data_IF_695083766111
#
_entry.id   IF_695083766111
#
_cell.length_a   1.000
_cell.length_b   1.000
_cell.length_c   1.000
_cell.angle_alpha   90.00
_cell.angle_beta   90.00
_cell.angle_gamma   90.00
#
_symmetry.space_group_name_H-M   'P 1'
#
loop_
_entity.id
_entity.type
_entity.pdbx_description
1 polymer ?
#
# COMPACT_ATOMS: atom_id res chain seq x y z
N UNK A 1 -2.74 -29.23 -14.77
CA UNK A 1 -2.16 -27.82 -15.10
C UNK A 1 -2.66 -26.47 -13.95
N UNK A 2 -1.67 -27.07 -13.05
CA UNK A 2 -1.36 -25.67 -12.24
C UNK A 2 -1.97 -23.88 -12.55
N UNK A 3 -3.02 -23.70 -12.10
CA UNK A 3 -2.81 -22.40 -12.03
C UNK A 3 -1.86 -21.53 -11.75
N UNK A 4 -1.95 -20.75 -12.76
CA UNK A 4 -1.05 -19.59 -12.83
C UNK A 4 -1.90 -18.69 -11.56
N UNK A 5 -0.84 -18.94 -10.43
CA UNK A 5 -0.74 -17.49 -9.16
C UNK A 5 -1.53 -16.70 -10.05
N UNK A 6 -2.51 -16.30 -9.06
CA UNK A 6 -2.99 -14.03 -9.52
C UNK A 6 -1.90 -13.65 -9.06
N UNK A 7 -0.93 -13.32 -9.98
CA UNK A 7 0.38 -12.08 -9.91
C UNK A 7 -0.37 -10.55 -9.38
N UNK A 8 -1.66 -10.52 -9.24
CA UNK A 8 -2.42 -9.25 -8.93
C UNK A 8 -2.51 -9.08 -7.49
N UNK A 9 -2.67 -10.12 -6.62
CA UNK A 9 -2.70 -9.73 -5.47
C UNK A 9 -1.27 -9.28 -4.32
N UNK A 10 -1.20 -8.40 -4.23
CA UNK A 10 -0.06 -7.72 -3.03
C UNK A 10 -0.98 -7.37 -1.68
N UNK A 11 -0.55 -8.95 -0.56
CA UNK A 11 -0.82 -9.00 0.74
C UNK A 11 -0.37 -8.43 1.91
N UNK A 12 -0.68 -8.05 2.73
CA UNK A 12 -0.11 -7.33 4.13
C UNK A 12 -0.80 -7.66 4.85
N UNK A 13 -0.12 -8.49 6.50
CA UNK A 13 -0.71 -8.58 7.51
C UNK A 13 -0.01 -8.16 8.27
N UNK A 14 -0.18 -8.24 9.75
CA UNK A 14 0.47 -8.13 10.84
C UNK A 14 1.06 -8.94 11.24
N UNK A 15 2.43 -8.94 12.19
CA UNK A 15 3.61 -10.06 12.32
C UNK A 15 4.35 -9.34 13.22
N UNK A 16 5.22 -10.07 13.97
CA UNK A 16 6.06 -9.43 14.61
C UNK A 16 7.69 -9.95 13.83
N UNK A 17 8.58 -9.24 14.41
CA UNK A 17 10.04 -9.68 14.04
C UNK A 17 10.74 -10.95 15.02
N UNK A 18 11.04 -11.81 14.01
CA UNK A 18 11.46 -12.98 14.62
C UNK A 18 12.71 -12.73 15.33
N UNK A 19 13.69 -11.50 15.05
CA UNK A 19 14.48 -11.44 15.65
C UNK A 19 14.77 -10.31 17.45
N UNK A 20 13.80 -9.65 17.03
CA UNK A 20 13.67 -8.94 18.62
C UNK A 20 12.62 -8.65 18.91
N UNK A 21 11.01 -9.33 18.04
CA UNK A 21 9.67 -9.63 18.84
C UNK A 21 8.72 -8.00 18.65
N UNK A 22 9.85 -7.10 18.02
CA UNK A 22 9.23 -5.76 17.49
C UNK A 22 7.96 -5.98 16.60
N UNK A 23 6.83 -4.98 16.29
CA UNK A 23 5.93 -4.91 15.63
C UNK A 23 6.47 -4.91 14.04
N UNK A 24 5.84 -5.35 13.47
CA UNK A 24 6.27 -5.71 11.95
C UNK A 24 5.00 -6.08 11.04
N UNK A 25 5.12 -5.92 9.78
CA UNK A 25 4.30 -6.13 9.01
C UNK A 25 5.04 -7.26 7.46
N UNK A 26 4.32 -8.38 7.40
CA UNK A 26 4.51 -9.39 6.22
C UNK A 26 3.90 -9.24 5.28
N UNK A 27 4.25 -8.45 3.98
CA UNK A 27 4.30 -8.29 3.12
C UNK A 27 4.57 -9.48 2.13
N UNK A 28 2.63 -10.14 1.34
CA UNK A 28 3.20 -11.28 0.46
C UNK A 28 2.88 -10.53 -1.09
N UNK A 29 3.76 -10.51 -2.12
CA UNK A 29 3.26 -10.57 -3.46
C UNK A 29 3.88 -10.99 -4.42
N UNK A 30 2.66 -12.46 -4.96
CA UNK A 30 3.85 -13.46 -5.72
C UNK A 30 4.44 -14.17 -5.05
N UNK A 31 5.33 -14.93 -5.41
CA UNK A 31 6.47 -16.18 -5.31
C UNK A 31 7.94 -15.28 -4.88
N UNK A 32 7.96 -13.85 -5.60
CA UNK A 32 9.71 -13.43 -5.25
C UNK A 32 9.54 -11.80 -4.34
N UNK A 33 8.31 -11.54 -4.13
CA UNK A 33 8.21 -10.25 -3.40
C UNK A 33 7.28 -10.74 -1.80
N UNK A 34 8.07 -11.27 -1.20
CA UNK A 34 8.19 -11.23 0.49
C UNK A 34 9.29 -10.20 1.37
N UNK A 35 8.51 -9.70 2.11
CA UNK A 35 9.39 -8.75 2.90
C UNK A 35 8.58 -8.33 4.06
N UNK A 36 9.68 -8.46 5.35
CA UNK A 36 9.14 -8.17 6.94
C UNK A 36 9.85 -6.70 6.63
N UNK A 37 8.48 -5.86 6.84
CA UNK A 37 8.83 -4.02 7.24
C UNK A 37 8.13 -3.76 7.90
N UNK A 38 8.60 -2.74 8.66
CA UNK A 38 8.02 -1.99 9.98
C UNK A 38 6.71 -1.09 9.30
N UNK A 39 5.91 -0.73 10.84
CA UNK A 39 4.44 -0.41 10.47
C UNK A 39 4.77 0.70 10.05
N UNK A 40 5.46 1.77 10.26
CA UNK A 40 5.85 3.11 9.63
C UNK A 40 5.97 3.45 8.09
N UNK A 41 6.98 2.16 7.87
CA UNK A 41 6.98 1.58 6.54
C UNK A 41 5.63 1.25 5.22
N UNK A 42 4.92 0.53 6.31
CA UNK A 42 3.56 0.53 5.47
C UNK A 42 2.34 1.92 5.55
N UNK A 43 2.45 2.18 6.85
CA UNK A 43 1.95 3.61 6.82
C UNK A 43 2.05 4.58 5.86
N UNK A 44 3.45 4.99 5.58
CA UNK A 44 4.07 6.03 4.50
C UNK A 44 3.31 5.25 2.95
N UNK A 45 3.19 3.59 3.09
CA UNK A 45 2.85 2.68 1.64
C UNK A 45 1.34 3.50 1.30
N UNK A 46 0.46 2.98 2.37
CA UNK A 46 -1.15 3.75 2.46
C UNK A 46 -0.91 4.92 1.88
N UNK A 47 -0.04 5.57 2.92
CA UNK A 47 -0.08 7.15 2.54
C UNK A 47 0.11 7.51 1.23
N UNK A 48 1.06 7.07 0.56
CA UNK A 48 0.96 7.06 -1.13
C UNK A 48 0.01 7.05 -1.91
N UNK A 49 -0.01 5.54 -1.28
CA UNK A 49 -0.99 4.85 -2.51
C UNK A 49 -2.49 5.90 -2.68
N UNK A 50 -3.08 6.70 -1.55
CA UNK A 50 -4.62 7.32 -1.23
C UNK A 50 -3.69 8.68 -2.18
N UNK A 51 -2.21 8.86 -2.14
CA UNK A 51 -2.07 10.17 -2.57
C UNK A 51 -1.79 9.61 -4.40
N UNK A 52 -1.40 9.03 -4.51
CA UNK A 52 -1.47 8.87 -6.31
C UNK A 52 -2.63 8.76 -6.75
N UNK A 53 -4.10 7.82 -5.69
CA UNK A 53 -5.16 7.34 -6.54
C UNK A 53 -6.00 8.89 -6.70
N UNK A 54 -5.80 10.09 -5.79
CA UNK A 54 -6.30 11.49 -6.12
C UNK A 54 -5.51 12.39 -6.85
N UNK A 55 -4.35 12.25 -7.25
CA UNK A 55 -2.97 12.65 -8.31
C UNK A 55 -3.99 12.07 -9.41
N UNK A 56 -3.98 10.97 -9.93
CA UNK A 56 -4.53 10.19 -10.76
C UNK A 56 -5.91 10.85 -11.44
N UNK A 57 -6.55 11.02 -10.57
CA UNK A 57 -7.99 12.03 -10.77
C UNK A 57 -8.10 13.21 -11.06
N UNK A 58 -7.36 13.70 -10.64
CA UNK A 58 -6.75 15.29 -10.59
C UNK A 58 -5.97 15.11 -12.08
N UNK A 59 -5.36 14.31 -12.14
CA UNK A 59 -4.56 14.60 -13.70
C UNK A 59 -5.55 14.51 -15.09
N UNK A 60 -6.35 13.42 -14.62
CA UNK A 60 -7.98 12.98 -15.38
C UNK A 60 -8.90 14.47 -16.04
N UNK A 61 -8.77 14.74 -14.80
CA UNK A 61 -9.49 16.02 -14.86
C UNK A 61 -9.24 17.24 -15.32
N UNK A 62 -7.86 17.61 -14.76
CA UNK A 62 -7.05 18.94 -15.49
C UNK A 62 -7.08 18.55 -17.24
N UNK A 63 -6.67 17.37 -17.74
CA UNK A 63 -6.58 17.28 -18.97
C UNK A 63 -8.09 17.22 -19.64
N UNK A 64 -8.93 17.17 -18.89
CA UNK A 64 -10.15 16.73 -19.59
C UNK A 64 -11.05 18.73 -19.58
N UNK A 65 -10.16 19.59 -18.73
CA UNK A 65 -10.49 20.78 -18.60
C UNK A 65 -9.33 21.51 -19.71
N UNK A 66 -8.33 21.37 -19.67
CA UNK A 66 -7.27 21.42 -20.76
C UNK A 66 -8.06 21.24 -22.23
N UNK A 67 -8.27 20.11 -22.73
CA UNK A 67 -8.63 19.71 -24.15
C UNK A 67 -10.33 20.82 -24.23
N UNK A 68 -11.27 20.33 -23.24
CA UNK A 68 -12.47 21.16 -23.84
C UNK A 68 -13.00 22.62 -23.44
N UNK A 69 -12.06 23.46 -22.42
CA UNK A 69 -12.57 24.38 -22.06
C UNK A 69 -11.66 25.63 -22.69
N UNK A 70 -10.27 25.12 -22.91
CA UNK A 70 -9.39 26.08 -23.33
C UNK A 70 -8.63 25.28 -25.16
N UNK A 71 -9.23 24.27 -25.50
CA UNK A 71 -9.48 23.84 -27.20
C UNK A 71 -7.59 23.75 -26.45
N UNK A 72 -6.54 23.31 -25.91
CA UNK A 72 -5.34 22.98 -26.32
C UNK A 72 -4.74 21.89 -26.95
N UNK A 73 -3.96 21.81 -27.54
CA UNK A 73 -3.30 20.29 -28.09
C UNK A 73 -2.56 19.63 -26.90
N UNK A 74 -2.72 18.55 -27.68
CA UNK A 74 -2.01 17.00 -26.64
C UNK A 74 -0.66 17.49 -25.96
N UNK A 75 0.13 17.91 -26.82
CA UNK A 75 1.22 18.38 -26.29
C UNK A 75 1.90 19.58 -25.74
N UNK A 76 0.74 20.37 -25.83
CA UNK A 76 0.38 21.64 -24.88
C UNK A 76 0.68 20.93 -23.27
N UNK A 77 -1.22 20.18 -23.31
CA UNK A 77 -1.75 19.52 -22.51
C UNK A 77 -0.80 19.13 -21.50
N UNK A 78 0.72 18.12 -22.28
CA UNK A 78 1.39 17.17 -21.36
C UNK A 78 2.19 17.55 -20.56
N UNK A 79 3.09 18.82 -21.15
CA UNK A 79 3.68 19.52 -20.69
C UNK A 79 3.50 20.19 -19.42
N UNK A 80 2.38 21.07 -19.63
CA UNK A 80 1.79 21.47 -18.54
C UNK A 80 1.40 20.36 -17.53
N UNK A 81 0.94 19.50 -17.74
CA UNK A 81 0.65 18.42 -16.64
C UNK A 81 2.02 18.03 -15.57
N UNK A 82 2.53 17.79 -16.56
CA UNK A 82 3.72 17.38 -15.99
C UNK A 82 4.66 18.65 -15.23
N UNK A 83 4.42 19.55 -15.76
CA UNK A 83 5.17 20.90 -15.00
C UNK A 83 4.35 21.19 -13.47
N UNK A 84 2.70 20.42 -13.48
CA UNK A 84 1.36 20.06 -12.10
C UNK A 84 2.08 19.29 -11.36
N UNK A 85 2.66 18.07 -12.04
CA UNK A 85 3.08 16.84 -11.44
C UNK A 85 4.74 17.47 -10.60
N UNK A 86 5.44 17.65 -11.28
CA UNK A 86 6.60 18.67 -10.71
C UNK A 86 6.39 19.47 -9.50
N UNK A 87 5.77 20.38 -9.44
CA UNK A 87 4.99 20.86 -8.20
C UNK A 87 4.21 20.86 -7.02
N UNK A 88 3.73 19.28 -7.26
CA UNK A 88 3.30 18.27 -6.02
C UNK A 88 4.45 18.28 -4.94
N UNK A 89 4.09 18.44 -3.74
CA UNK A 89 4.37 18.00 -2.34
C UNK A 89 5.06 16.42 -2.87
N UNK A 90 6.00 16.16 -3.00
CA UNK A 90 6.95 14.83 -2.84
C UNK A 90 6.70 14.30 -1.39
N UNK A 91 6.10 12.97 -0.66
CA UNK A 91 5.88 12.76 0.95
C UNK A 91 7.91 12.38 1.13
N UNK A 92 7.76 12.78 2.26
CA UNK A 92 9.57 12.03 2.48
C UNK A 92 9.04 10.87 3.38
N UNK A 93 9.62 9.57 3.03
CA UNK A 93 9.35 9.01 3.67
C UNK A 93 9.93 7.92 2.88
N UNK A 94 10.39 6.47 3.58
CA UNK A 94 10.49 5.48 2.90
C UNK A 94 9.21 4.48 2.78
N UNK A 95 9.15 3.89 1.32
CA UNK A 95 7.78 3.44 0.82
C UNK A 95 8.27 1.71 0.59
N UNK A 96 7.31 1.10 0.71
CA UNK A 96 7.36 -0.25 0.36
C UNK A 96 7.32 -1.06 -0.43
N UNK A 97 6.30 0.37 -1.44
CA UNK A 97 6.37 0.23 -3.18
C UNK A 97 6.71 1.27 -3.87
N UNK A 98 7.51 1.19 -5.15
CA UNK A 98 7.14 2.43 -6.12
C UNK A 98 5.89 2.51 -6.39
N UNK A 99 5.16 3.79 -6.57
CA UNK A 99 3.75 3.87 -6.06
C UNK A 99 3.68 5.46 -7.38
N UNK A 100 3.08 5.15 -8.53
CA UNK A 100 2.91 6.42 -9.57
C UNK A 100 1.49 6.77 -9.40
N UNK A 101 0.74 7.82 -9.93
CA UNK A 101 -0.33 7.84 -10.58
C UNK A 101 -0.36 8.62 -12.42
N UNK A 102 -1.43 7.82 -13.02
CA UNK A 102 -1.46 7.75 -14.25
C UNK A 102 -2.59 8.14 -14.56
N UNK A 103 -2.55 9.35 -15.60
CA UNK A 103 -4.15 9.66 -16.72
C UNK A 103 -3.46 8.51 -17.92
N UNK A 104 -4.75 7.78 -18.04
CA UNK A 104 -4.96 6.74 -19.12
C UNK A 104 -4.78 7.66 -20.81
N UNK A 105 -3.48 7.76 -21.54
CA UNK A 105 -3.92 8.83 -22.07
C UNK A 105 -4.51 8.50 -23.39
N UNK A 106 -5.20 7.15 -23.66
CA UNK A 106 -6.39 6.30 -24.53
C UNK A 106 -7.46 6.13 -23.81
N UNK A 107 -7.29 6.32 -22.08
CA UNK A 107 -8.77 5.74 -21.93
C UNK A 107 -9.57 6.95 -21.58
N UNK A 108 -8.50 7.96 -20.83
CA UNK A 108 -9.64 9.17 -20.61
C UNK A 108 -9.35 8.85 -18.99
N UNK A 109 -9.19 7.48 -18.43
CA UNK A 109 -9.48 6.93 -17.13
C UNK A 109 -7.97 7.26 -16.05
N UNK A 110 -8.07 7.06 -14.78
CA UNK A 110 -7.15 7.36 -13.73
C UNK A 110 -7.04 5.92 -13.14
N UNK A 111 -5.73 5.71 -13.20
CA UNK A 111 -4.66 4.58 -12.83
C UNK A 111 -3.78 5.25 -11.61
N UNK A 112 -3.58 3.55 -10.77
CA UNK A 112 -2.10 3.83 -9.73
C UNK A 112 -1.71 2.40 -10.09
N UNK A 113 -0.30 3.10 -10.71
CA UNK A 113 1.12 1.90 -10.95
C UNK A 113 1.70 1.64 -9.73
N UNK A 114 1.71 0.30 -9.54
CA UNK A 114 2.84 -0.27 -8.11
C UNK A 114 3.51 -1.09 -8.77
N UNK A 115 4.77 -0.86 -7.73
CA UNK A 115 5.59 -1.94 -8.54
C UNK A 115 6.76 -2.19 -7.18
N UNK A 116 7.12 -3.48 -7.01
CA UNK A 116 8.43 -3.72 -5.85
C UNK A 116 9.42 -4.85 -6.60
N UNK A 117 10.68 -4.66 -6.99
CA UNK A 117 11.66 -5.38 -7.99
C UNK A 117 10.86 -5.76 -8.91
N UNK A 118 10.53 -7.01 -9.79
CA UNK A 118 10.14 -7.49 -10.97
C UNK A 118 8.51 -7.49 -10.74
N UNK A 119 7.79 -7.66 -9.24
CA UNK A 119 6.56 -7.61 -9.36
C UNK A 119 5.80 -5.82 -9.95
N UNK A 120 4.64 -5.96 -10.75
CA UNK A 120 4.04 -4.52 -10.95
C UNK A 120 2.37 -5.09 -11.21
N UNK A 121 1.78 -4.12 -10.84
CA UNK A 121 0.68 -3.85 -10.99
C UNK A 121 -0.53 -3.07 -11.04
N UNK A 122 -1.25 -2.47 -12.02
CA UNK A 122 -2.49 -1.85 -11.88
C UNK A 122 -3.51 -1.91 -11.28
N UNK A 123 -3.73 -0.18 -10.61
CA UNK A 123 -5.02 -0.05 -9.69
C UNK A 123 -6.08 0.76 -10.11
N UNK A 124 -7.22 1.00 -10.18
CA UNK A 124 -8.09 1.51 -10.32
C UNK A 124 -7.82 2.28 -9.39
N UNK A 125 -8.47 4.02 -8.57
CA UNK A 125 -8.40 4.86 -7.49
C UNK A 125 -9.00 4.33 -6.38
N UNK A 126 -10.22 3.81 -6.73
CA UNK A 126 -10.76 2.81 -5.49
C UNK A 126 -10.04 1.72 -4.66
N UNK A 127 -9.80 0.93 -5.95
CA UNK A 127 -9.18 -0.51 -5.44
C UNK A 127 -7.35 0.21 -5.01
N UNK A 128 -6.87 1.58 -5.03
CA UNK A 128 -5.84 1.76 -4.63
C UNK A 128 -5.66 2.30 -3.01
N UNK A 129 -7.24 3.10 -2.78
CA UNK A 129 -7.67 3.46 -1.70
C UNK A 129 -7.95 2.46 -0.67
N UNK A 130 -8.91 0.98 -1.44
CA UNK A 130 -8.59 0.03 -0.70
C UNK A 130 -7.62 -0.89 -0.48
N UNK A 131 -6.75 -0.86 -0.64
CA UNK A 131 -5.34 -1.36 -0.76
C UNK A 131 -4.91 -0.69 0.67
N UNK A 132 -5.09 0.71 0.53
CA UNK A 132 -4.59 1.64 1.28
C UNK A 132 -5.31 1.63 2.97
N UNK A 133 -6.23 1.36 3.06
CA UNK A 133 -7.14 1.00 4.29
C UNK A 133 -6.56 -0.49 4.56
N UNK A 134 -6.77 -1.69 4.16
CA UNK A 134 -6.09 -2.68 4.15
C UNK A 134 -4.60 -2.93 4.72
N UNK A 135 -3.86 -1.69 4.56
CA UNK A 135 -2.12 -1.50 5.06
C UNK A 135 -2.50 -0.53 5.95
N UNK A 136 -3.51 0.03 6.34
CA UNK A 136 -3.33 1.21 7.31
C UNK A 136 -3.96 -0.25 8.55
N UNK A 137 -4.58 -0.54 8.21
CA UNK A 137 -5.05 -1.56 9.30
C UNK A 137 -4.49 -2.74 9.77
N UNK A 138 -3.55 -3.29 9.04
CA UNK A 138 -2.57 -4.97 9.09
C UNK A 138 -1.13 -3.87 9.78
N UNK A 139 -0.49 -2.48 9.85
CA UNK A 139 0.27 -1.50 10.83
C UNK A 139 -0.05 -1.46 12.03
N UNK A 140 -1.66 -0.85 11.69
CA UNK A 140 -2.05 -0.50 13.14
C UNK A 140 -2.25 -1.66 14.10
N UNK A 141 -2.91 -2.65 13.57
CA UNK A 141 -2.54 -4.79 14.21
C UNK A 141 -1.53 -4.88 14.34
N UNK A 142 -0.71 -4.79 14.07
CA UNK A 142 0.60 -5.08 14.14
C UNK A 142 1.28 -4.13 15.58
N UNK A 143 0.92 -2.88 15.74
CA UNK A 143 0.89 -2.22 17.16
C UNK A 143 0.30 -2.56 18.16
N UNK A 144 -0.36 -3.18 18.12
CA UNK A 144 -1.77 -3.29 18.72
C UNK A 144 -0.87 -4.57 19.48
N UNK A 145 -1.02 -5.88 18.49
CA UNK A 145 -0.75 -6.85 18.76
C UNK A 145 0.94 -7.36 19.84
N UNK A 146 1.76 -6.01 19.91
CA UNK A 146 2.99 -6.40 20.90
C UNK A 146 2.93 -5.76 21.98
N UNK A 147 1.96 -5.00 22.40
CA UNK A 147 1.53 -4.34 23.36
C UNK A 147 0.27 -5.11 23.88
N UNK A 148 -0.06 -5.62 23.50
CA UNK A 148 -1.19 -6.97 23.80
C UNK A 148 -0.03 -7.81 24.56
N UNK A 149 1.10 -8.32 23.53
CA UNK A 149 2.04 -8.64 24.04
C UNK A 149 2.89 -9.05 25.20
N UNK A 150 2.86 -7.86 25.37
CA UNK A 150 3.97 -6.67 26.21
C UNK A 150 2.68 -6.98 27.46
N UNK A 151 1.75 -6.83 27.36
CA UNK A 151 0.65 -6.23 28.84
C UNK A 151 0.26 -8.00 29.35
N UNK A 152 -0.03 -9.17 27.90
CA UNK A 152 0.11 -10.31 28.73
C UNK A 152 1.30 -11.37 29.19
N UNK A 153 2.21 -10.52 29.22
CA UNK A 153 3.66 -11.03 29.95
C UNK A 153 3.91 -10.60 31.06
N UNK A 154 3.35 -9.36 31.57
CA UNK A 154 3.14 -9.39 32.43
C UNK A 154 2.50 -9.84 33.86
N UNK A 155 1.71 -10.59 33.17
CA UNK A 155 0.78 -11.51 33.81
C UNK A 155 1.23 -12.51 34.27
N UNK A 156 1.43 -12.82 35.79
CA UNK A 156 2.25 -13.92 36.29
C UNK A 156 1.22 -14.99 35.76
N UNK A 157 0.48 -14.88 35.69
CA UNK A 157 -0.69 -16.30 35.65
C UNK A 157 -0.98 -16.58 33.85
N UNK A 158 -0.21 -16.48 33.14
CA UNK A 158 0.49 -16.46 31.75
C UNK A 158 1.62 -16.73 31.71
N UNK A 159 1.84 -18.42 30.97
CA UNK A 159 3.45 -18.69 29.87
C UNK A 159 3.85 -18.06 29.19
N UNK A 160 4.54 -18.02 28.65
CA UNK A 160 4.95 -17.36 27.31
C UNK A 160 4.42 -18.29 25.97
N UNK A 161 4.33 -19.73 26.11
CA UNK A 161 3.64 -20.78 25.49
C UNK A 161 1.97 -20.50 25.77
N UNK A 162 1.29 -20.00 26.17
CA UNK A 162 -0.18 -19.52 26.14
C UNK A 162 0.11 -18.48 25.66
N UNK A 163 0.64 -17.54 25.63
CA UNK A 163 0.47 -16.35 24.76
C UNK A 163 0.66 -16.31 23.64
N UNK A 164 1.52 -17.36 22.77
CA UNK A 164 1.92 -17.79 21.82
C UNK A 164 0.53 -18.70 21.02
N UNK A 165 0.10 -19.11 22.00
CA UNK A 165 -1.14 -19.68 21.43
C UNK A 165 -1.89 -18.88 21.40
N UNK A 166 -2.53 -18.31 21.99
CA UNK A 166 -3.68 -16.98 21.77
C UNK A 166 -3.25 -15.96 20.51
N UNK A 167 -2.25 -15.93 19.96
CA UNK A 167 -1.85 -14.79 19.23
C UNK A 167 -2.07 -16.34 17.86
N UNK A 168 -1.55 -17.21 18.13
CA UNK A 168 -1.35 -18.27 16.98
C UNK A 168 -3.49 -18.40 16.37
N UNK A 169 -4.30 -18.54 17.86
CA UNK A 169 -5.91 -18.47 16.99
C UNK A 169 -6.27 -17.03 16.65
N UNK A 170 -5.51 -15.84 17.36
CA UNK A 170 -5.98 -14.65 16.73
C UNK A 170 -5.68 -14.36 15.37
N UNK A 171 -4.55 -14.79 15.02
CA UNK A 171 -4.15 -14.93 13.43
C UNK A 171 -5.10 -16.09 12.45
N UNK A 172 -5.11 -17.34 12.80
CA UNK A 172 -6.25 -17.99 12.17
C UNK A 172 -7.45 -17.44 11.86
N UNK A 173 -7.76 -16.06 12.57
CA UNK A 173 -9.44 -15.11 12.76
C UNK A 173 -8.84 -15.01 11.30
N UNK A 174 -7.76 -14.04 11.15
CA UNK A 174 -7.64 -12.67 10.12
C UNK A 174 -7.12 -13.26 9.04
N UNK A 175 -6.92 -15.30 8.14
CA UNK A 175 -6.64 -15.42 6.94
C UNK A 175 -8.04 -15.79 6.48
#
# INVERSE_FOLDING_TARGET
MTAAGDNRICYIRSTIDPRDGTAACLLDWGPTAQALLAPETVLNTSLDLMAAAAAAEADVAVIKVFRTKLQLDMNTIGRMVLDIRADRAHRSGKAALRISAVAGAKTGKPYVHIARGAMKGELTPDEARQMAQHWTEAAVAAQIDVRLRYALGEWNHLTPADIERLFALLQAVQR
#
